data_IF_481741787575
#
_entry.id   IF_481741787575
#
_cell.length_a   1.000
_cell.length_b   1.000
_cell.length_c   1.000
_cell.angle_alpha   90.00
_cell.angle_beta   90.00
_cell.angle_gamma   90.00
#
_symmetry.space_group_name_H-M   'P 1'
#
loop_
_entity.id
_entity.type
_entity.pdbx_description
1 polymer ?
#
# COMPACT_ATOMS: atom_id res chain seq x y z
N UNK A 1 7.08 8.54 20.79
CA UNK A 1 5.95 7.27 19.71
C UNK A 1 6.37 7.45 18.81
N UNK A 2 7.33 6.93 17.62
CA UNK A 2 7.03 7.15 16.53
C UNK A 2 5.64 7.03 15.58
N UNK A 3 4.82 8.19 15.41
CA UNK A 3 3.75 8.35 14.85
C UNK A 3 3.71 7.64 13.08
N UNK A 4 2.86 6.91 13.18
CA UNK A 4 2.55 5.78 11.60
C UNK A 4 1.44 6.30 11.50
N UNK A 5 1.17 6.09 9.82
CA UNK A 5 0.16 6.16 9.39
C UNK A 5 0.04 4.82 8.44
N UNK A 6 -1.43 4.17 8.64
CA UNK A 6 -1.71 2.92 8.19
C UNK A 6 -2.56 2.71 6.67
N UNK A 7 -1.43 2.05 5.61
CA UNK A 7 -2.18 1.81 4.70
C UNK A 7 -2.67 0.39 4.21
N UNK A 8 -3.82 0.79 4.19
CA UNK A 8 -4.66 -0.54 3.72
C UNK A 8 -5.31 -0.95 2.56
N UNK A 9 -4.54 -1.37 1.63
CA UNK A 9 -5.19 -2.53 0.57
C UNK A 9 -6.60 -2.60 0.44
N UNK A 10 -7.62 -2.19 -0.57
CA UNK A 10 -9.08 -2.73 -0.34
C UNK A 10 -9.17 -3.52 -1.70
N UNK A 11 -8.08 -4.11 -2.33
CA UNK A 11 -8.42 -4.26 -3.70
C UNK A 11 -8.72 -6.22 -3.40
N UNK A 12 -10.11 -6.49 -4.27
CA UNK A 12 -10.81 -7.86 -4.26
C UNK A 12 -9.25 -8.55 -3.46
N UNK A 13 -8.44 -9.15 -4.17
CA UNK A 13 -7.51 -10.25 -3.73
C UNK A 13 -6.74 -10.17 -3.19
N UNK A 14 -6.43 -8.72 -2.74
CA UNK A 14 -4.87 -8.39 -1.48
C UNK A 14 -6.22 -7.58 -0.81
N UNK A 15 -6.97 -7.49 -0.50
CA UNK A 15 -7.93 -7.31 0.79
C UNK A 15 -7.11 -7.40 1.85
N UNK A 16 -7.07 -6.96 2.83
CA UNK A 16 -6.50 -6.65 4.37
C UNK A 16 -4.59 -6.56 4.19
N UNK A 17 -4.13 -7.24 3.21
CA UNK A 17 -2.65 -6.10 3.05
C UNK A 17 -2.84 -5.13 3.72
N UNK A 18 -1.78 -4.42 4.62
CA UNK A 18 -1.39 -3.12 5.60
C UNK A 18 -0.05 -3.15 5.39
N UNK A 19 0.25 -1.49 5.51
CA UNK A 19 1.40 -1.52 6.02
C UNK A 19 1.73 0.06 6.54
N UNK A 20 2.88 -0.36 7.60
CA UNK A 20 2.94 0.99 8.38
C UNK A 20 3.72 1.87 7.45
N UNK A 21 3.36 3.11 6.78
CA UNK A 21 4.46 4.32 7.22
C UNK A 21 5.15 5.10 8.24
N UNK A 22 6.14 5.58 8.60
CA UNK A 22 6.44 7.00 9.12
C UNK A 22 5.33 8.18 8.92
N UNK A 23 5.47 8.76 9.89
CA UNK A 23 3.96 9.92 9.70
C UNK A 23 5.52 11.11 8.74
N UNK A 24 6.73 11.15 9.29
CA UNK A 24 7.89 11.86 8.62
C UNK A 24 8.28 11.23 7.28
N UNK A 25 8.47 10.09 6.95
CA UNK A 25 8.67 9.85 5.47
C UNK A 25 7.29 9.84 4.45
N UNK A 26 6.17 9.61 5.24
CA UNK A 26 4.75 9.75 4.18
C UNK A 26 4.27 11.43 4.48
N UNK A 27 4.54 12.39 5.22
CA UNK A 27 4.46 13.96 4.19
C UNK A 27 5.59 14.39 3.08
N UNK A 28 6.45 13.30 2.94
CA UNK A 28 7.74 14.17 2.02
C UNK A 28 7.42 13.00 0.87
N UNK A 29 6.25 12.14 0.50
CA UNK A 29 5.80 10.97 -0.27
C UNK A 29 4.70 11.71 -1.38
N UNK A 30 4.91 11.79 -2.65
CA UNK A 30 3.55 11.84 -3.81
C UNK A 30 2.67 10.70 -3.19
N UNK A 31 1.26 10.85 -4.07
CA UNK A 31 0.58 9.48 -4.02
C UNK A 31 1.29 8.22 -4.61
N UNK A 32 2.30 8.77 -5.91
CA UNK A 32 2.78 8.20 -6.53
C UNK A 32 4.01 6.62 -5.73
N UNK A 33 4.76 7.53 -5.03
CA UNK A 33 5.28 7.14 -4.40
C UNK A 33 5.05 6.01 -2.76
N UNK A 34 3.98 6.46 -2.47
CA UNK A 34 3.11 5.46 -1.77
C UNK A 34 2.59 4.33 -2.38
N UNK A 35 2.24 5.06 -3.52
CA UNK A 35 1.55 3.62 -4.18
C UNK A 35 2.82 2.38 -4.56
N UNK A 36 3.85 2.67 -5.30
CA UNK A 36 5.47 1.98 -5.24
C UNK A 36 5.99 1.46 -3.62
N UNK A 37 5.92 2.40 -2.88
CA UNK A 37 6.32 1.69 -2.02
C UNK A 37 4.91 0.29 -1.42
N UNK A 38 3.76 0.38 -1.46
CA UNK A 38 3.02 -0.41 -1.43
C UNK A 38 2.93 -1.99 -2.19
N UNK A 39 3.51 -1.32 -3.73
CA UNK A 39 3.53 -2.53 -4.35
C UNK A 39 4.83 -3.13 -4.00
N UNK A 40 5.42 -2.81 -4.10
CA UNK A 40 7.20 -3.09 -3.45
C UNK A 40 7.12 -3.85 -1.75
N UNK A 41 6.20 -3.45 -0.89
CA UNK A 41 5.99 -4.13 0.35
C UNK A 41 5.00 -5.83 0.11
N UNK A 42 3.95 -5.41 -0.79
CA UNK A 42 3.68 -6.54 -1.33
C UNK A 42 4.31 -7.98 -2.20
N UNK A 43 4.52 -7.72 -2.80
CA UNK A 43 6.06 -8.44 -3.84
C UNK A 43 6.92 -8.95 -2.79
N UNK A 44 7.52 -8.38 -1.45
CA UNK A 44 8.48 -8.75 -0.91
C UNK A 44 7.50 -9.49 0.33
N UNK A 45 6.04 -9.43 0.65
CA UNK A 45 5.27 -10.06 1.43
C UNK A 45 5.08 -11.27 1.00
N UNK A 46 4.25 -11.38 -0.23
CA UNK A 46 3.72 -12.63 -1.28
C UNK A 46 5.18 -13.96 -1.38
N UNK A 47 6.49 -12.88 -1.99
CA UNK A 47 7.94 -13.21 -2.29
C UNK A 47 8.22 -14.32 -0.65
N UNK A 48 8.19 -13.76 0.31
CA UNK A 48 8.49 -14.32 1.59
C UNK A 48 7.32 -15.42 2.16
N UNK A 49 5.88 -15.92 1.45
CA UNK A 49 4.89 -16.33 1.86
C UNK A 49 4.67 -17.72 0.85
N UNK A 50 5.47 -17.44 0.08
CA UNK A 50 6.00 -18.35 -1.28
C UNK A 50 4.14 -18.08 -1.83
N UNK A 51 3.47 -16.98 -2.18
CA UNK A 51 2.45 -16.64 -2.84
C UNK A 51 2.76 -16.02 -4.26
N UNK A 52 3.35 -16.90 -4.92
CA UNK A 52 4.04 -16.37 -6.87
C UNK A 52 2.83 -16.08 -7.21
N UNK A 53 1.57 -16.43 -7.30
CA UNK A 53 0.44 -15.82 -8.25
C UNK A 53 -0.22 -14.49 -7.68
N UNK A 54 0.03 -14.43 -6.53
CA UNK A 54 -0.40 -12.87 -5.59
C UNK A 54 0.85 -12.10 -6.18
N UNK A 55 1.86 -12.36 -6.27
CA UNK A 55 3.30 -11.51 -6.13
C UNK A 55 3.27 -11.21 -7.96
N UNK A 56 2.81 -12.20 -8.58
CA UNK A 56 3.12 -11.50 -10.02
C UNK A 56 2.25 -10.38 -10.45
N UNK A 57 0.24 -11.05 -9.54
CA UNK A 57 -0.27 -9.99 -9.86
C UNK A 57 -0.40 -8.73 -9.08
N UNK A 58 0.53 -8.48 -8.16
CA UNK A 58 1.07 -7.00 -7.82
C UNK A 58 1.37 -5.68 -9.23
N UNK A 59 1.79 -5.76 -10.74
CA UNK A 59 2.08 -5.09 -11.65
C UNK A 59 1.49 -4.74 -11.94
N UNK A 60 0.19 -5.69 -11.97
CA UNK A 60 -0.94 -5.27 -12.85
C UNK A 60 -2.31 -4.44 -12.36
N UNK A 61 -2.00 -4.37 -10.87
CA UNK A 61 -2.89 -3.57 -10.01
C UNK A 61 -2.19 -1.82 -10.40
N UNK A 62 -3.49 -1.00 -10.95
CA UNK A 62 -4.07 0.57 -10.90
C UNK A 62 -4.20 0.58 -9.72
N UNK A 63 -3.65 0.85 -8.58
CA UNK A 63 -3.99 1.33 -7.48
C UNK A 63 -3.49 2.68 -7.04
N UNK A 64 -4.98 3.55 -6.49
CA UNK A 64 -5.47 4.70 -5.77
C UNK A 64 -5.63 4.83 -4.88
N UNK A 65 -5.23 6.50 -4.62
CA UNK A 65 -6.09 6.69 -3.32
C UNK A 65 -6.71 7.65 -3.84
N UNK A 66 -7.84 7.40 -2.61
CA UNK A 66 -9.24 8.57 -3.25
C UNK A 66 -9.44 9.34 -2.57
N UNK A 67 -9.17 9.51 -1.13
CA UNK A 67 -9.58 11.01 -0.19
C UNK A 67 -7.68 11.78 -0.15
N UNK A 68 -7.82 12.73 0.26
CA UNK A 68 -6.41 13.31 0.62
C UNK A 68 -6.61 12.81 1.94
N UNK A 69 -5.63 12.95 2.18
CA UNK A 69 -4.86 12.00 3.09
C UNK A 69 -4.11 12.68 4.03
N UNK A 70 -4.18 12.67 5.78
CA UNK A 70 -3.12 13.40 6.63
C UNK A 70 -2.86 12.14 7.12
N UNK A 71 -1.51 12.79 7.84
CA UNK A 71 -0.75 11.44 8.74
C UNK A 71 -1.34 11.59 10.36
N UNK A 72 -1.43 9.62 10.30
CA UNK A 72 -2.28 9.55 11.61
C UNK A 72 -3.89 8.69 11.36
N UNK A 73 -3.64 9.25 9.69
CA UNK A 73 -5.22 8.41 9.62
C UNK A 73 -5.05 6.86 8.79
N UNK A 74 -6.20 6.06 8.54
CA UNK A 74 -5.75 5.15 7.40
C UNK A 74 -5.93 5.39 6.61
N UNK A 75 -5.24 5.47 5.74
CA UNK A 75 -5.21 5.69 4.04
C UNK A 75 -5.46 3.80 3.56
N UNK A 76 -6.59 4.32 2.59
CA UNK A 76 -7.55 3.21 1.84
C UNK A 76 -7.38 3.16 0.28
N UNK A 77 -6.50 2.61 -0.08
CA UNK A 77 -5.99 2.04 -1.33
C UNK A 77 -6.65 1.05 -2.22
N UNK A 78 -7.71 1.46 -3.08
CA UNK A 78 -8.37 0.78 -4.27
C UNK A 78 -7.58 0.33 -5.31
N UNK A 79 -8.14 -1.02 -6.19
CA UNK A 79 -7.67 -1.10 -7.89
C UNK A 79 -8.60 -0.40 -8.35
N UNK A 80 -8.27 0.61 -9.27
CA UNK A 80 -9.47 1.10 -10.39
C UNK A 80 -8.90 0.42 -11.58
N UNK A 81 -9.59 -0.99 -11.96
CA UNK A 81 -9.68 -0.76 -13.74
C UNK A 81 -10.05 0.08 -14.64
#
# INVERSE_FOLDING_TARGET
>A
MDDYTKIQVSAKIYWGFNIEIPNNKLSLMSENDIVQEIKLAMITFFKKHNLEELKEGVSNLNLHIHDTFSPGQTIYVCDHE
#
